data_IF_564954946587
#
_entry.id   IF_564954946587
#
_cell.length_a   1.000
_cell.length_b   1.000
_cell.length_c   1.000
_cell.angle_alpha   90.00
_cell.angle_beta   90.00
_cell.angle_gamma   90.00
#
_symmetry.space_group_name_H-M   'P 1'
#
loop_
_entity.id
_entity.type
_entity.pdbx_description
1 polymer ?
#
# COMPACT_ATOMS: atom_id res chain seq x y z
N UNK A 1 -13.61 -16.99 17.60
CA UNK A 1 -13.19 -15.82 18.16
C UNK A 1 -11.35 -16.37 17.26
N UNK A 2 -10.87 -15.82 16.62
CA UNK A 2 -9.92 -16.45 15.57
C UNK A 2 -8.27 -16.09 16.16
N UNK A 3 -8.52 -16.90 16.93
CA UNK A 3 -6.76 -17.76 17.15
C UNK A 3 -6.09 -18.04 15.90
N UNK A 4 -5.47 -17.21 15.19
CA UNK A 4 -4.35 -17.51 14.15
C UNK A 4 -3.45 -18.80 15.13
N UNK A 5 -3.40 -20.30 13.97
CA UNK A 5 -3.15 -21.11 15.15
C UNK A 5 -1.82 -21.67 14.86
N UNK A 6 -0.99 -20.94 14.48
CA UNK A 6 0.87 -20.53 15.21
C UNK A 6 1.16 -19.65 15.31
N UNK A 7 0.58 -18.46 15.28
CA UNK A 7 1.58 -16.93 15.58
C UNK A 7 0.80 -16.41 17.02
N UNK A 8 1.51 -16.28 17.88
CA UNK A 8 1.17 -15.07 19.19
C UNK A 8 1.10 -14.15 18.28
N UNK A 9 -0.14 -13.16 18.65
CA UNK A 9 -0.05 -11.84 18.45
C UNK A 9 0.68 -10.56 19.39
N UNK A 10 1.69 -10.37 19.25
CA UNK A 10 2.45 -9.16 19.76
C UNK A 10 1.08 -8.08 20.40
N UNK A 11 0.10 -7.50 19.94
CA UNK A 11 -0.83 -6.77 20.34
C UNK A 11 -1.92 -7.50 20.99
N UNK A 12 -2.32 -6.95 22.21
CA UNK A 12 -3.31 -7.79 22.86
C UNK A 12 -4.44 -7.40 21.90
N UNK A 13 -5.33 -9.11 22.51
CA UNK A 13 -7.07 -9.28 22.63
C UNK A 13 -7.69 -8.04 21.99
N UNK A 14 -8.78 -7.74 21.19
CA UNK A 14 -9.66 -6.78 21.56
C UNK A 14 -8.88 -5.50 20.66
N UNK A 15 -8.26 -5.29 20.12
CA UNK A 15 -7.54 -4.23 19.38
C UNK A 15 -7.49 -4.61 18.00
N UNK A 16 -8.25 -3.44 17.40
CA UNK A 16 -8.58 -3.36 15.62
C UNK A 16 -7.11 -2.83 15.74
N UNK A 17 -6.37 -3.18 14.21
CA UNK A 17 -5.32 -3.13 13.38
C UNK A 17 -5.60 -2.59 11.67
N UNK A 18 -4.65 -2.08 11.47
CA UNK A 18 -5.32 -1.81 9.97
C UNK A 18 -3.43 -1.92 9.20
N UNK A 19 -3.39 -1.21 8.16
CA UNK A 19 -2.50 -1.07 7.18
C UNK A 19 -1.66 0.52 7.90
N UNK A 20 -0.38 0.46 8.43
CA UNK A 20 0.32 1.83 8.62
C UNK A 20 1.52 2.36 7.52
N UNK A 21 1.15 1.21 6.67
CA UNK A 21 2.35 1.52 5.75
C UNK A 21 4.17 1.39 5.96
N UNK A 22 3.74 0.11 7.06
CA UNK A 22 5.06 -0.38 7.53
C UNK A 22 5.92 0.72 7.87
N UNK A 23 5.04 1.78 9.22
CA UNK A 23 5.52 2.98 9.27
C UNK A 23 7.35 2.67 9.78
N UNK A 24 7.00 1.62 11.19
CA UNK A 24 8.42 1.15 11.75
C UNK A 24 9.57 0.41 10.40
N UNK A 25 9.03 0.33 9.45
CA UNK A 25 10.58 0.30 8.28
C UNK A 25 10.56 1.64 7.77
N UNK A 26 9.73 2.08 7.55
CA UNK A 26 9.82 3.15 6.25
C UNK A 26 10.77 4.68 7.59
N UNK A 27 10.24 4.59 9.09
CA UNK A 27 11.02 5.84 9.59
C UNK A 27 12.66 5.28 9.72
N UNK A 28 13.10 4.21 9.40
CA UNK A 28 14.62 3.45 9.24
C UNK A 28 14.67 3.48 7.72
N UNK A 29 13.92 4.01 6.99
CA UNK A 29 14.65 4.45 5.45
C UNK A 29 14.44 2.95 4.94
N UNK A 30 13.68 2.11 5.09
CA UNK A 30 13.66 0.79 4.35
C UNK A 30 12.01 0.96 3.64
N UNK A 31 11.99 0.10 2.56
CA UNK A 31 10.88 -0.22 1.95
C UNK A 31 9.45 -0.84 2.50
N UNK A 32 8.52 -0.76 3.02
CA UNK A 32 7.16 -1.50 2.91
C UNK A 32 7.71 -2.75 3.20
N UNK A 33 7.41 -3.48 3.78
CA UNK A 33 7.44 -5.24 3.34
C UNK A 33 6.39 -5.75 2.15
N UNK A 34 5.31 -5.07 2.00
CA UNK A 34 4.72 -5.71 0.70
C UNK A 34 5.10 -5.19 -0.40
N UNK A 35 5.70 -4.38 -0.65
CA UNK A 35 6.52 -3.47 -1.83
C UNK A 35 7.78 -4.47 -1.83
N UNK A 36 8.94 -4.85 -1.12
CA UNK A 36 9.86 -5.29 -1.15
C UNK A 36 10.32 -6.37 -1.48
N UNK A 37 8.87 -7.40 -1.02
CA UNK A 37 9.03 -8.75 -1.48
C UNK A 37 7.97 -9.23 -2.90
N UNK A 38 7.27 -8.19 -3.36
CA UNK A 38 6.53 -8.38 -4.63
C UNK A 38 7.19 -8.61 -5.74
N UNK A 39 7.26 -10.09 -6.36
CA UNK A 39 8.27 -10.03 -7.58
C UNK A 39 8.14 -9.93 -8.56
N UNK A 40 6.16 -9.28 -8.62
CA UNK A 40 6.04 -8.87 -9.91
C UNK A 40 6.55 -6.91 -10.22
N UNK A 41 6.51 -7.10 -9.28
CA UNK A 41 6.96 -5.60 -8.82
C UNK A 41 6.01 -4.53 -9.04
N UNK A 42 4.83 -4.95 -8.46
CA UNK A 42 3.42 -4.42 -8.67
C UNK A 42 3.06 -3.14 -7.89
N UNK A 43 3.69 -2.69 -7.07
CA UNK A 43 3.60 -1.74 -6.04
C UNK A 43 4.77 -0.78 -5.64
N UNK A 44 4.40 0.18 -5.85
CA UNK A 44 5.50 1.53 -5.88
C UNK A 44 5.26 2.30 -4.70
N UNK A 45 6.36 2.62 -3.65
CA UNK A 45 5.94 3.51 -2.86
C UNK A 45 6.88 4.55 -2.10
N UNK A 46 5.99 5.51 -2.39
CA UNK A 46 7.46 6.98 -1.67
C UNK A 46 6.51 7.80 -1.59
N UNK A 47 7.02 9.48 -1.22
CA UNK A 47 6.59 10.64 -1.29
C UNK A 47 5.94 10.95 -2.64
N UNK A 48 4.14 11.12 -2.86
CA UNK A 48 3.71 11.25 -3.75
C UNK A 48 3.97 13.22 -4.38
N UNK A 49 4.21 13.74 -3.35
CA UNK A 49 4.71 15.22 -3.84
C UNK A 49 5.87 15.59 -3.78
N UNK A 50 7.05 14.86 -3.89
CA UNK A 50 8.46 14.86 -3.76
C UNK A 50 8.02 14.46 -5.62
N UNK A 51 8.81 15.45 -6.65
CA UNK A 51 9.13 15.06 -7.86
C UNK A 51 10.44 14.05 -8.06
N UNK A 52 10.92 14.07 -7.08
CA UNK A 52 12.09 13.21 -7.42
C UNK A 52 11.71 11.85 -7.54
N UNK A 53 10.71 11.53 -6.68
CA UNK A 53 10.10 10.08 -6.05
C UNK A 53 9.72 9.38 -7.30
N UNK A 54 10.06 8.19 -6.93
CA UNK A 54 9.35 6.77 -8.36
C UNK A 54 7.94 7.19 -8.77
N UNK A 55 7.11 7.31 -7.44
CA UNK A 55 5.80 7.20 -7.09
C UNK A 55 5.30 8.89 -7.93
N UNK A 56 5.31 9.96 -7.67
CA UNK A 56 5.36 11.22 -8.51
C UNK A 56 5.59 10.91 -10.03
N UNK A 57 6.77 10.02 -10.51
CA UNK A 57 6.62 10.09 -11.41
C UNK A 57 6.20 8.84 -12.97
N UNK A 58 5.51 8.11 -11.88
CA UNK A 58 4.36 6.86 -11.91
C UNK A 58 3.31 7.47 -12.18
N UNK A 59 2.78 8.25 -11.45
CA UNK A 59 1.68 8.98 -10.89
C UNK A 59 1.73 9.77 -12.44
N UNK A 60 2.55 10.60 -12.82
CA UNK A 60 2.67 11.64 -13.59
C UNK A 60 2.41 10.86 -14.99
N UNK A 61 3.23 10.09 -15.40
CA UNK A 61 3.16 9.15 -16.26
C UNK A 61 1.85 8.00 -16.92
N UNK A 62 0.82 8.11 -15.62
CA UNK A 62 0.12 6.82 -16.05
C UNK A 62 -1.60 7.57 -15.50
N UNK A 63 -2.48 7.03 -16.13
CA UNK A 63 -3.77 7.37 -16.01
C UNK A 63 -3.89 6.21 -14.50
N UNK A 64 -4.01 7.14 -13.50
CA UNK A 64 -4.23 6.42 -12.36
C UNK A 64 -6.14 6.63 -11.50
N UNK A 65 -6.43 5.42 -10.75
CA UNK A 65 -7.73 6.03 -10.04
C UNK A 65 -7.61 5.44 -8.56
N UNK A 66 -8.47 5.97 -7.88
CA UNK A 66 -8.23 5.70 -6.27
C UNK A 66 -9.50 4.58 -6.24
N UNK A 67 -9.78 3.51 -5.52
CA UNK A 67 -10.86 2.87 -5.23
C UNK A 67 -12.07 3.49 -4.24
N UNK A 68 -12.99 3.33 -5.29
CA UNK A 68 -14.79 4.35 -4.34
C UNK A 68 -14.64 5.43 -4.05
N UNK A 69 -14.33 6.55 -5.48
CA UNK A 69 -13.53 7.97 -5.12
C UNK A 69 -15.27 8.56 -4.89
N UNK A 70 -16.47 8.04 -5.31
CA UNK A 70 -17.64 8.73 -4.65
C UNK A 70 -17.78 8.30 -3.54
N UNK A 71 -16.80 8.21 -2.49
CA UNK A 71 -17.01 8.42 -1.41
C UNK A 71 -16.34 9.32 -0.45
N UNK A 72 -15.59 10.32 -1.25
CA UNK A 72 -14.98 11.50 -0.97
C UNK A 72 -14.10 11.24 0.27
N UNK A 73 -13.93 9.90 1.00
CA UNK A 73 -12.36 9.67 1.65
C UNK A 73 -10.85 10.39 1.09
N UNK A 74 -10.30 10.47 -0.29
CA UNK A 74 -9.58 11.04 -0.89
C UNK A 74 -8.17 10.17 -0.38
N UNK A 75 -8.20 8.40 -0.84
CA UNK A 75 -7.28 7.72 0.02
C UNK A 75 -5.70 7.85 -0.83
N UNK A 76 -4.95 7.25 -0.36
CA UNK A 76 -3.68 7.66 -0.95
C UNK A 76 -3.32 6.70 -1.68
N UNK A 77 -3.62 5.96 -1.87
CA UNK A 77 -3.44 4.34 -2.57
C UNK A 77 -4.08 4.42 -3.95
N UNK A 78 -3.15 4.61 -4.91
CA UNK A 78 -3.37 4.80 -6.79
C UNK A 78 -3.16 3.43 -7.03
N UNK A 79 -4.11 3.17 -8.29
CA UNK A 79 -4.23 1.82 -8.74
C UNK A 79 -4.03 2.23 -10.51
N UNK A 80 -3.22 1.36 -11.07
CA UNK A 80 -2.81 1.57 -12.38
C UNK A 80 -3.51 0.40 -13.60
N UNK A 81 -4.33 0.97 -14.14
CA UNK A 81 -4.68 -0.56 -15.21
C UNK A 81 -6.20 -1.01 -14.15
N UNK A 82 -7.01 -1.40 -15.46
CA UNK A 82 -8.16 -2.22 -14.93
C UNK A 82 -7.96 -3.65 -15.22
N UNK A 83 -8.34 -4.37 -13.84
CA UNK A 83 -8.42 -5.86 -13.88
C UNK A 83 -9.17 -6.09 -15.08
N UNK A 84 -8.76 -6.62 -16.04
CA UNK A 84 -9.60 -7.09 -16.70
C UNK A 84 -9.84 -9.00 -16.95
N UNK A 85 -10.68 -9.94 -16.52
CA UNK A 85 -10.40 -11.45 -16.64
C UNK A 85 -9.83 -12.03 -18.10
N UNK A 86 -9.95 -11.29 -19.46
CA UNK A 86 -9.87 -11.46 -20.37
C UNK A 86 -8.50 -10.86 -21.37
N UNK A 87 -7.61 -9.80 -20.62
CA UNK A 87 -6.71 -9.40 -20.84
C UNK A 87 -5.19 -10.35 -21.14
#
# INVERSE_FOLDING_TARGET
WFAGGDVQPIRRSGIIEKCTFCYQRVSNGLQPACVEVCPARARTFGDQDDPSSEIYQVLKANKSFRLKEDKGTRPNVHYIGKYSARA
#
